data_IF_928954186344
#
_entry.id   IF_928954186344
#
_cell.length_a   1.000
_cell.length_b   1.000
_cell.length_c   1.000
_cell.angle_alpha   90.00
_cell.angle_beta   90.00
_cell.angle_gamma   90.00
#
_symmetry.space_group_name_H-M   'P 1'
#
loop_
_entity.id
_entity.type
_entity.pdbx_description
1 polymer ?
#
# COMPACT_ATOMS: atom_id res chain seq x y z
N UNK A 1 15.73 3.86 2.75
CA UNK A 1 16.40 3.35 3.80
C UNK A 1 15.67 3.21 4.66
N UNK A 2 16.58 1.77 5.29
CA UNK A 2 16.52 0.42 6.53
C UNK A 2 17.29 1.35 7.83
N UNK A 3 16.12 1.68 8.68
CA UNK A 3 16.66 2.46 9.83
C UNK A 3 16.59 1.31 11.08
N UNK A 4 15.49 -0.07 10.94
CA UNK A 4 15.53 -1.24 11.81
C UNK A 4 15.09 -2.53 11.09
N UNK A 5 15.81 -3.73 11.50
CA UNK A 5 15.22 -4.80 10.76
C UNK A 5 13.68 -4.70 10.41
N UNK A 6 12.98 -3.97 10.89
CA UNK A 6 11.56 -3.95 11.30
C UNK A 6 11.07 -2.83 10.37
N UNK A 7 11.58 -1.54 10.12
CA UNK A 7 11.43 -0.32 9.80
C UNK A 7 11.82 0.58 8.69
N UNK A 8 11.55 0.58 6.85
CA UNK A 8 12.19 1.10 6.09
C UNK A 8 11.38 2.38 6.02
N UNK A 9 12.03 3.26 5.33
CA UNK A 9 11.51 4.45 4.66
C UNK A 9 11.74 4.14 3.13
N UNK A 10 10.32 4.20 2.53
CA UNK A 10 10.59 4.44 1.07
C UNK A 10 9.96 5.40 0.50
N UNK A 11 11.01 5.90 -0.65
CA UNK A 11 9.90 7.04 -1.50
C UNK A 11 9.66 6.25 -2.68
N UNK A 12 8.29 6.42 -2.87
CA UNK A 12 7.84 5.71 -4.10
C UNK A 12 7.36 6.61 -5.47
N UNK A 13 7.39 6.64 -6.62
CA UNK A 13 7.47 7.51 -7.71
C UNK A 13 6.70 7.08 -9.02
N UNK A 14 4.86 6.84 -8.81
CA UNK A 14 4.26 6.46 -9.77
C UNK A 14 3.82 7.59 -10.98
N UNK A 15 3.91 7.22 -11.72
CA UNK A 15 3.78 7.84 -13.37
C UNK A 15 2.14 7.42 -14.02
N UNK A 16 1.68 8.20 -13.99
CA UNK A 16 0.09 7.43 -14.79
C UNK A 16 0.42 7.45 -16.01
N UNK A 17 0.30 6.87 -17.24
CA UNK A 17 0.72 7.10 -18.13
C UNK A 17 -0.17 7.23 -19.80
N UNK A 18 -1.22 7.26 -18.62
CA UNK A 18 -2.92 7.78 -19.53
C UNK A 18 -3.28 9.37 -19.18
N UNK A 19 -2.92 9.98 -18.18
CA UNK A 19 -3.62 11.59 -17.61
C UNK A 19 -1.82 12.53 -17.71
N UNK A 20 -0.68 11.49 -17.97
CA UNK A 20 0.73 12.21 -17.68
C UNK A 20 0.97 12.99 -15.80
N UNK A 21 -0.03 12.14 -14.72
CA UNK A 21 0.35 13.03 -13.59
C UNK A 21 1.27 11.79 -12.97
N UNK A 22 2.32 12.46 -12.25
CA UNK A 22 3.50 11.71 -10.91
C UNK A 22 2.58 12.13 -9.71
N UNK A 23 2.59 10.76 -9.05
CA UNK A 23 2.39 10.22 -7.81
C UNK A 23 3.44 10.30 -7.25
N UNK A 24 4.04 10.87 -6.10
CA UNK A 24 4.59 11.05 -5.14
C UNK A 24 4.60 10.56 -4.06
N UNK A 25 4.97 9.67 -3.06
CA UNK A 25 4.97 9.30 -1.71
C UNK A 25 5.79 8.68 -1.18
N UNK A 26 6.21 9.47 -0.13
CA UNK A 26 7.43 9.27 0.89
C UNK A 26 6.58 8.23 2.13
N UNK A 27 6.84 7.30 2.43
CA UNK A 27 6.23 6.29 3.86
C UNK A 27 7.37 5.60 4.42
N UNK A 28 6.35 5.22 5.57
CA UNK A 28 7.20 4.65 6.74
C UNK A 28 6.51 3.07 6.13
N UNK A 29 7.07 2.16 6.16
CA UNK A 29 7.12 0.87 6.25
C UNK A 29 7.71 -0.11 7.65
N UNK A 30 6.77 -0.13 8.40
CA UNK A 30 6.86 -1.33 9.74
C UNK A 30 6.28 -2.39 9.72
N UNK A 31 6.98 -3.29 10.71
CA UNK A 31 6.44 -4.96 10.77
C UNK A 31 6.67 -4.53 12.41
N UNK A 32 5.55 -5.27 13.25
CA UNK A 32 5.46 -5.35 14.33
C UNK A 32 4.87 -6.69 14.82
N UNK A 33 5.40 -7.30 15.83
CA UNK A 33 4.55 -8.41 16.37
C UNK A 33 3.57 -8.53 16.99
N UNK A 34 2.33 -9.29 16.67
CA UNK A 34 0.96 -8.95 17.38
C UNK A 34 1.40 -10.19 18.46
N UNK A 35 0.36 -10.64 19.08
CA UNK A 35 0.23 -12.04 20.14
C UNK A 35 -0.23 -12.98 19.23
N UNK A 36 -0.97 -13.05 17.92
CA UNK A 36 -1.68 -13.91 17.26
C UNK A 36 -1.00 -13.49 15.64
N UNK A 37 0.53 -13.15 15.62
CA UNK A 37 0.62 -13.07 14.45
C UNK A 37 1.88 -12.26 13.94
N UNK A 38 1.48 -11.26 12.96
CA UNK A 38 1.96 -9.43 12.37
C UNK A 38 1.08 -8.32 12.02
N UNK A 39 1.55 -7.44 12.57
CA UNK A 39 0.74 -6.40 11.89
C UNK A 39 1.91 -5.26 10.50
N UNK A 40 1.59 -5.38 9.49
CA UNK A 40 2.53 -4.59 8.36
C UNK A 40 1.76 -3.07 8.32
N UNK A 41 2.30 -1.77 8.68
CA UNK A 41 1.78 -0.74 8.79
C UNK A 41 2.63 0.41 7.28
N UNK A 42 2.20 0.93 6.75
CA UNK A 42 2.62 1.83 5.54
C UNK A 42 1.88 3.21 6.30
N UNK A 43 2.62 4.52 6.80
CA UNK A 43 1.99 5.83 6.77
C UNK A 43 2.91 6.58 6.20
N UNK A 44 2.40 7.58 5.65
CA UNK A 44 2.69 8.79 4.54
C UNK A 44 3.91 9.91 5.63
N UNK A 45 5.24 9.99 5.30
CA UNK A 45 5.94 11.03 5.57
C UNK A 45 5.85 12.21 4.75
N UNK A 46 4.98 12.41 4.11
CA UNK A 46 5.04 13.54 3.26
C UNK A 46 5.56 14.43 3.59
N UNK A 47 6.06 16.08 3.39
CA UNK A 47 6.14 17.02 3.46
C UNK A 47 4.85 17.88 4.01
N UNK A 48 4.96 18.54 5.22
CA UNK A 48 3.73 19.56 5.66
C UNK A 48 3.39 20.34 4.74
N UNK A 49 4.31 20.96 4.07
CA UNK A 49 3.98 21.97 2.68
C UNK A 49 3.21 21.32 1.34
N UNK A 50 2.69 20.36 1.31
CA UNK A 50 2.52 19.78 0.55
C UNK A 50 1.03 20.39 -0.37
N UNK A 51 -0.14 20.45 0.77
CA UNK A 51 -1.11 21.28 0.54
C UNK A 51 -1.00 22.67 -0.52
N UNK A 52 -0.39 23.34 -0.12
CA UNK A 52 0.10 24.64 -0.47
C UNK A 52 0.64 24.32 -1.85
N UNK A 53 1.46 23.37 -2.09
CA UNK A 53 1.91 23.31 -3.41
C UNK A 53 1.02 22.72 -4.13
N UNK A 54 0.28 21.84 -4.40
CA UNK A 54 -0.69 21.19 -4.76
C UNK A 54 -1.79 22.20 -5.05
N UNK A 55 -2.22 23.51 -4.32
CA UNK A 55 -3.32 24.57 -4.45
C UNK A 55 -2.75 25.55 -5.37
N UNK A 56 -1.31 25.65 -5.13
CA UNK A 56 -0.60 26.88 -5.94
C UNK A 56 -0.32 26.44 -7.76
N UNK A 57 -0.42 25.22 -7.88
CA UNK A 57 -0.02 24.30 -8.81
C UNK A 57 -0.76 24.03 -10.16
N UNK A 58 -2.39 24.47 -8.61
CA UNK A 58 -4.29 24.08 -9.69
C UNK A 58 -4.00 25.10 -10.88
N UNK A 59 -3.60 26.02 -10.89
CA UNK A 59 -4.12 27.50 -11.77
C UNK A 59 -2.87 27.62 -13.00
N UNK A 60 -2.03 26.88 -12.98
CA UNK A 60 -0.80 27.77 -14.22
C UNK A 60 0.14 26.72 -14.86
N UNK A 61 -0.19 24.89 -13.97
CA UNK A 61 0.85 23.86 -14.97
C UNK A 61 -0.08 23.27 -15.65
N UNK A 62 0.11 22.77 -16.73
CA UNK A 62 -0.19 21.93 -17.56
C UNK A 62 -0.25 20.70 -17.42
N UNK A 63 -1.27 19.89 -17.41
CA UNK A 63 -1.84 18.86 -16.55
C UNK A 63 -0.55 18.05 -16.39
N UNK A 64 0.01 17.21 -17.46
CA UNK A 64 0.89 16.78 -17.86
C UNK A 64 2.58 16.93 -16.89
N UNK A 65 1.99 17.53 -16.20
CA UNK A 65 3.79 18.69 -14.87
C UNK A 65 3.17 18.20 -13.18
N UNK A 66 1.94 17.84 -13.45
CA UNK A 66 1.22 17.76 -11.71
C UNK A 66 1.80 16.85 -10.81
N UNK A 67 2.71 17.60 -10.09
CA UNK A 67 2.98 16.56 -8.81
C UNK A 67 2.47 15.98 -7.48
N UNK A 68 1.14 15.20 -7.40
CA UNK A 68 0.74 15.09 -6.19
C UNK A 68 1.58 13.95 -5.36
N UNK A 69 0.97 14.90 -4.25
CA UNK A 69 1.55 13.98 -2.78
C UNK A 69 0.22 13.24 -2.54
N UNK A 70 0.75 11.90 -2.09
CA UNK A 70 -0.47 11.27 -2.05
C UNK A 70 -0.40 10.61 -0.39
N UNK A 71 -0.85 11.17 0.15
CA UNK A 71 -1.14 10.61 1.62
C UNK A 71 -1.84 9.78 2.09
N UNK A 72 -1.37 8.59 2.50
CA UNK A 72 -1.60 7.16 2.61
C UNK A 72 -1.49 6.73 4.14
N UNK A 73 -2.37 6.12 4.65
CA UNK A 73 -2.18 5.01 5.90
C UNK A 73 -3.09 3.58 5.66
N UNK A 74 -2.06 2.68 5.53
CA UNK A 74 -2.45 1.50 4.69
C UNK A 74 -1.90 0.78 5.93
N UNK A 75 -2.54 -0.78 6.55
CA UNK A 75 -2.01 -1.62 7.82
C UNK A 75 -2.42 -2.99 6.94
N UNK A 76 -1.82 -4.12 7.19
CA UNK A 76 -1.85 -5.40 7.08
C UNK A 76 -1.77 -6.30 7.88
N UNK A 77 -2.81 -6.99 8.47
CA UNK A 77 -2.72 -7.69 9.64
C UNK A 77 -2.79 -9.21 9.12
N UNK A 78 -1.53 -10.14 9.59
CA UNK A 78 -1.55 -11.37 9.29
C UNK A 78 -1.35 -12.04 10.63
N UNK A 79 -3.10 -12.88 11.42
CA UNK A 79 -3.43 -13.82 11.66
C UNK A 79 -3.06 -15.27 11.71
N UNK A 80 -2.55 -15.61 12.48
CA UNK A 80 -1.94 -17.42 12.24
C UNK A 80 -3.44 -18.35 12.46
N UNK A 81 -3.48 -19.32 11.74
CA UNK A 81 -4.93 -19.78 11.75
C UNK A 81 -4.59 -20.63 12.99
N UNK A 82 -5.69 -21.19 13.82
CA UNK A 82 -5.66 -22.14 14.83
C UNK A 82 -5.73 -23.33 14.35
N UNK A 83 -4.75 -24.57 15.29
CA UNK A 83 -4.40 -25.67 14.46
C UNK A 83 -6.22 -26.57 15.05
N UNK A 84 -6.78 -26.84 13.68
CA UNK A 84 -7.99 -27.99 14.14
C UNK A 84 -7.83 -29.11 14.40
N UNK A 85 -8.09 -30.10 15.27
CA UNK A 85 -7.94 -31.02 15.52
C UNK A 85 -8.07 -32.22 14.37
N UNK A 86 -7.02 -32.74 13.99
CA UNK A 86 -7.32 -33.79 12.78
C UNK A 86 -6.87 -33.20 10.82
N UNK A 87 -6.58 -31.52 11.44
CA UNK A 87 -6.83 -30.76 9.95
C UNK A 87 -5.39 -29.73 10.05
N UNK A 88 -4.46 -30.21 9.52
CA UNK A 88 -2.72 -29.79 9.54
C UNK A 88 -3.57 -28.33 9.04
N UNK A 89 -4.40 -27.39 8.91
CA UNK A 89 -4.51 -26.37 8.32
C UNK A 89 -2.74 -24.92 8.78
N UNK A 90 -2.38 -25.28 7.72
CA UNK A 90 -1.32 -24.70 7.64
C UNK A 90 -1.42 -23.22 6.83
N UNK A 91 -1.82 -21.60 7.49
CA UNK A 91 -2.38 -21.10 7.08
C UNK A 91 -2.39 -19.25 8.14
N UNK A 92 -2.25 -18.40 7.37
CA UNK A 92 -2.67 -16.79 8.40
C UNK A 92 -3.62 -16.53 7.66
N UNK A 93 -5.08 -15.53 8.20
CA UNK A 93 -5.93 -14.53 8.13
C UNK A 93 -5.10 -13.70 7.87
N UNK A 94 -5.72 -13.16 6.63
CA UNK A 94 -4.95 -11.37 5.79
C UNK A 94 -6.20 -10.23 5.87
N UNK A 95 -6.50 -9.32 7.23
CA UNK A 95 -7.42 -8.35 7.37
C UNK A 95 -6.36 -7.49 6.07
N UNK A 96 -7.39 -6.17 5.56
CA UNK A 96 -6.47 -5.25 5.15
C UNK A 96 -7.19 -3.98 4.95
N UNK A 97 -6.65 -3.08 5.51
CA UNK A 97 -7.63 -1.63 5.92
C UNK A 97 -6.54 -0.07 5.75
N UNK A 98 -7.23 0.95 5.82
CA UNK A 98 -6.17 1.94 5.64
C UNK A 98 -7.67 3.24 5.36
N UNK A 99 -6.61 4.65 4.71
CA UNK A 99 -6.99 4.90 4.44
C UNK A 99 -6.19 6.16 3.17
N UNK A 100 -6.26 6.69 2.39
CA UNK A 100 -5.92 7.05 1.09
C UNK A 100 -6.84 8.50 1.24
N UNK A 101 -5.49 9.38 0.89
CA UNK A 101 -6.34 10.33 1.17
C UNK A 101 -6.40 11.18 -0.82
N UNK A 102 -7.36 12.06 -0.44
CA UNK A 102 -8.06 12.88 -2.58
C UNK A 102 -8.17 11.30 -3.30
N UNK A 103 -8.36 10.40 -2.87
CA UNK A 103 -9.07 9.47 -3.57
C UNK A 103 -10.61 9.44 -3.92
N UNK A 104 -10.77 9.08 -5.22
CA UNK A 104 -12.61 9.06 -5.52
C UNK A 104 -12.56 7.82 -5.14
N UNK A 105 -13.81 7.62 -5.25
CA UNK A 105 -14.57 6.17 -5.56
C UNK A 105 -13.69 5.09 -6.49
N UNK A 106 -13.68 6.08 -7.39
CA UNK A 106 -13.03 5.14 -8.75
C UNK A 106 -10.93 4.64 -8.66
N UNK A 107 -10.95 6.07 -7.93
CA UNK A 107 -9.17 5.24 -7.45
C UNK A 107 -8.81 4.24 -6.39
N UNK A 108 -10.39 4.56 -5.20
CA UNK A 108 -10.55 3.27 -4.32
C UNK A 108 -10.70 2.37 -4.90
N UNK A 109 -11.48 1.84 -5.48
CA UNK A 109 -11.47 1.08 -6.67
C UNK A 109 -10.50 -0.05 -7.00
N UNK A 110 -9.51 1.28 -8.30
CA UNK A 110 -8.38 1.04 -8.53
C UNK A 110 -7.43 0.31 -7.43
N UNK A 111 -7.08 0.87 -6.09
CA UNK A 111 -6.25 0.62 -5.76
C UNK A 111 -6.39 -0.52 -4.85
N UNK A 112 -7.88 -1.15 -4.56
CA UNK A 112 -8.60 -2.60 -3.99
C UNK A 112 -7.95 -3.46 -4.80
N UNK A 113 -8.25 -3.31 -6.33
CA UNK A 113 -7.66 -4.09 -6.93
C UNK A 113 -6.21 -4.33 -7.26
N UNK A 114 -5.41 -3.62 -7.15
CA UNK A 114 -4.15 -3.74 -6.99
C UNK A 114 -3.47 -4.84 -5.90
N UNK A 115 -4.08 -4.28 -4.66
CA UNK A 115 -4.43 -5.35 -3.11
C UNK A 115 -4.23 -6.82 -3.45
N UNK A 116 -5.82 -6.67 -4.32
CA UNK A 116 -6.13 -8.04 -4.31
C UNK A 116 -5.02 -9.08 -5.06
N UNK A 117 -4.68 -8.15 -6.29
CA UNK A 117 -3.44 -8.74 -7.19
C UNK A 117 -2.17 -8.93 -6.75
N UNK A 118 -1.58 -8.14 -5.65
CA UNK A 118 -0.95 -8.44 -5.33
C UNK A 118 -0.73 -9.95 -4.06
N UNK A 119 -2.11 -9.98 -3.63
CA UNK A 119 -2.40 -11.00 -2.70
C UNK A 119 -2.36 -12.43 -3.09
N UNK A 120 -2.86 -12.57 -4.33
CA UNK A 120 -2.88 -13.38 -5.47
C UNK A 120 -1.47 -13.80 -5.96
N UNK A 121 -0.96 -12.74 -6.16
CA UNK A 121 0.43 -13.10 -6.83
C UNK A 121 1.20 -13.60 -5.65
N UNK A 122 1.33 -13.38 -4.81
CA UNK A 122 2.15 -13.56 -3.20
C UNK A 122 1.85 -14.96 -2.86
N UNK A 123 0.40 -15.26 -2.96
CA UNK A 123 0.00 -16.98 -2.88
C UNK A 123 0.48 -17.51 -4.16
N UNK A 124 0.63 -17.43 -5.51
CA UNK A 124 1.02 -18.15 -6.24
C UNK A 124 2.67 -18.04 -5.97
N UNK A 125 3.64 -17.80 -5.46
CA UNK A 125 4.48 -17.52 -5.46
C UNK A 125 5.06 -18.65 -3.95
N UNK A 126 3.96 -18.58 -3.38
CA UNK A 126 4.23 -19.43 -1.91
C UNK A 126 3.52 -20.54 -1.86
N UNK A 127 2.68 -20.86 -2.67
CA UNK A 127 1.98 -22.37 -2.75
C UNK A 127 1.83 -22.73 -4.40
N UNK A 128 2.95 -22.61 -5.36
CA UNK A 128 2.75 -22.52 -6.74
C UNK A 128 1.76 -21.89 -7.25
N UNK A 129 1.66 -22.17 -8.67
CA UNK A 129 1.02 -21.47 -9.64
C UNK A 129 -0.84 -22.06 -9.46
N UNK A 130 -1.25 -21.46 -8.95
CA UNK A 130 -2.51 -21.81 -9.02
C UNK A 130 -3.54 -21.16 -10.38
N UNK A 131 -2.65 -19.94 -11.13
CA UNK A 131 -3.40 -18.90 -11.94
C UNK A 131 -2.48 -19.49 -13.35
N UNK A 132 -2.60 -20.43 -14.08
CA UNK A 132 -2.14 -20.33 -15.55
C UNK A 132 -2.66 -19.63 -16.73
N UNK A 133 -2.12 -19.12 -16.89
CA UNK A 133 -2.55 -17.86 -18.35
C UNK A 133 -2.31 -18.35 -19.40
#
# INVERSE_FOLDING_TARGET
>A
QRFENDVVVVRRKIKHTVDGWVHHTIYLLFRTKTPDGHLVCIRDMNPEDTEDFNLMMGKSTPPSQCVIWSKAFIWWKFTTLPEVEGQRIRGFEVEYGGSLGSATEADAAFWMREVLVLALRWENLVVGPLLTF
#
